data_IF_030792271298
#
_entry.id   IF_030792271298
#
_cell.length_a   1.000
_cell.length_b   1.000
_cell.length_c   1.000
_cell.angle_alpha   90.00
_cell.angle_beta   90.00
_cell.angle_gamma   90.00
#
_symmetry.space_group_name_H-M   'P 1'
#
loop_
_entity.id
_entity.type
_entity.pdbx_description
1 polymer ?
#
# COMPACT_ATOMS: atom_id res chain seq x y z
N UNK A 1 13.36 -25.16 -19.33
CA UNK A 1 13.61 -23.59 -20.41
C UNK A 1 14.78 -22.75 -19.60
N UNK A 2 16.01 -22.62 -20.05
CA UNK A 2 17.23 -22.12 -19.70
C UNK A 2 16.68 -20.68 -20.52
N UNK A 3 16.33 -19.64 -19.96
CA UNK A 3 15.94 -18.13 -20.17
C UNK A 3 17.53 -17.45 -19.91
N UNK A 4 17.89 -17.65 -21.00
CA UNK A 4 19.74 -16.17 -20.94
C UNK A 4 18.92 -14.93 -21.18
N UNK A 5 19.13 -14.08 -20.08
CA UNK A 5 19.08 -12.70 -19.87
C UNK A 5 20.24 -12.02 -19.59
N UNK A 6 20.75 -11.11 -20.53
CA UNK A 6 21.72 -10.51 -20.60
C UNK A 6 21.80 -9.15 -19.86
N UNK A 7 22.36 -8.75 -18.85
CA UNK A 7 22.55 -7.55 -17.97
C UNK A 7 23.42 -7.12 -17.95
N UNK A 8 23.37 -5.66 -18.39
CA UNK A 8 24.88 -5.03 -18.29
C UNK A 8 25.42 -4.85 -16.62
N UNK A 9 26.30 -5.43 -16.72
CA UNK A 9 26.67 -5.24 -15.12
C UNK A 9 28.45 -4.40 -14.99
N UNK A 10 28.35 -3.51 -14.48
CA UNK A 10 29.67 -2.01 -14.09
C UNK A 10 30.64 -3.26 -13.55
N UNK A 11 31.38 -4.02 -14.53
CA UNK A 11 32.54 -4.48 -13.78
C UNK A 11 33.89 -3.72 -13.89
N UNK A 12 34.71 -3.51 -13.39
CA UNK A 12 35.86 -3.10 -13.06
C UNK A 12 36.06 -1.84 -11.98
N UNK A 13 37.70 -1.91 -12.11
CA UNK A 13 37.87 -1.11 -10.60
C UNK A 13 37.51 0.85 -10.44
N UNK A 14 37.25 1.26 -9.57
CA UNK A 14 36.98 2.79 -9.57
C UNK A 14 37.66 3.17 -10.74
N UNK A 15 36.48 4.18 -11.28
CA UNK A 15 37.76 4.74 -12.34
C UNK A 15 38.70 5.89 -11.43
N UNK A 16 38.59 6.19 -9.91
CA UNK A 16 39.50 6.99 -9.55
C UNK A 16 38.98 6.70 -8.21
N UNK A 17 40.26 5.39 -7.47
CA UNK A 17 40.46 5.13 -6.49
C UNK A 17 40.14 5.91 -5.01
N UNK A 18 40.74 7.11 -5.57
CA UNK A 18 40.35 8.56 -4.17
C UNK A 18 39.39 8.66 -3.73
N UNK A 19 37.93 8.52 -4.69
CA UNK A 19 36.96 8.91 -4.21
C UNK A 19 36.01 7.62 -4.05
N UNK A 20 35.28 7.82 -2.59
CA UNK A 20 33.98 6.58 -2.69
C UNK A 20 32.73 6.63 -3.13
N UNK A 21 31.91 6.64 -3.18
CA UNK A 21 30.55 6.73 -3.57
C UNK A 21 30.16 8.32 -4.32
N UNK A 22 29.85 8.60 -5.78
CA UNK A 22 29.54 9.70 -6.15
C UNK A 22 28.18 9.40 -6.06
N UNK A 23 27.48 10.57 -4.94
CA UNK A 23 26.07 10.56 -5.08
C UNK A 23 25.77 12.06 -6.18
N UNK A 24 25.00 11.53 -7.20
CA UNK A 24 24.83 12.48 -7.93
C UNK A 24 22.90 12.92 -8.03
N UNK A 25 22.72 13.70 -7.68
CA UNK A 25 21.12 14.56 -7.48
C UNK A 25 20.74 14.98 -8.43
N UNK A 26 19.62 14.38 -9.19
CA UNK A 26 19.25 14.55 -10.43
C UNK A 26 17.45 14.78 -10.85
N UNK A 27 17.38 15.99 -11.43
CA UNK A 27 16.07 16.01 -11.81
C UNK A 27 15.29 15.38 -12.96
N UNK A 28 14.98 14.31 -12.58
CA UNK A 28 14.69 13.87 -13.81
C UNK A 28 14.11 12.87 -14.05
N UNK A 29 12.89 12.88 -12.76
CA UNK A 29 11.94 11.86 -12.33
C UNK A 29 10.88 12.31 -13.34
N UNK A 30 9.62 11.00 -14.22
CA UNK A 30 8.85 11.79 -14.13
C UNK A 30 7.50 10.92 -14.01
N UNK A 31 6.32 11.41 -13.26
CA UNK A 31 5.04 10.46 -13.34
C UNK A 31 4.12 10.90 -13.80
N UNK A 32 3.65 9.76 -14.36
CA UNK A 32 2.01 10.34 -15.35
C UNK A 32 0.70 9.67 -14.28
N UNK A 33 -0.24 10.24 -14.20
CA UNK A 33 -1.79 9.70 -13.70
C UNK A 33 -2.56 9.67 -14.24
N UNK A 34 -3.37 8.86 -14.53
CA UNK A 34 -4.60 8.81 -15.28
C UNK A 34 -5.54 8.38 -14.31
N UNK A 35 -6.34 9.07 -14.20
CA UNK A 35 -7.76 8.35 -13.31
C UNK A 35 -9.17 8.87 -14.28
N UNK A 36 -10.39 8.08 -13.95
CA UNK A 36 -12.03 7.88 -14.23
C UNK A 36 -12.33 8.52 -12.67
N UNK A 37 -12.97 9.24 -12.55
CA UNK A 37 -13.74 9.43 -11.48
C UNK A 37 -15.09 9.27 -11.56
N UNK A 38 -15.96 8.32 -10.82
CA UNK A 38 -17.41 8.45 -11.10
C UNK A 38 -17.95 8.65 -9.63
N UNK A 39 -18.98 9.42 -9.55
CA UNK A 39 -19.15 10.25 -8.29
C UNK A 39 -20.68 9.95 -8.22
N UNK A 40 -21.33 9.58 -6.82
CA UNK A 40 -22.64 10.08 -6.79
C UNK A 40 -23.01 10.36 -5.18
N UNK A 41 -24.09 11.44 -5.55
CA UNK A 41 -24.37 11.90 -4.43
C UNK A 41 -25.88 12.36 -4.18
N UNK A 42 -26.42 12.36 -2.43
CA UNK A 42 -27.75 11.96 -2.93
C UNK A 42 -27.98 12.62 -1.48
N UNK A 43 -28.68 14.08 -1.36
CA UNK A 43 -28.55 15.36 -0.37
C UNK A 43 -29.90 14.49 0.61
N UNK A 44 -29.55 14.70 2.11
CA UNK A 44 -30.67 14.22 3.02
C UNK A 44 -32.06 14.26 2.32
N UNK A 45 -32.96 13.16 1.81
CA UNK A 45 -34.15 13.14 1.49
C UNK A 45 -35.05 12.22 1.89
N UNK A 46 -35.66 12.14 2.64
CA UNK A 46 -37.11 11.34 3.31
C UNK A 46 -35.75 9.99 3.99
N UNK A 47 -34.96 10.99 5.01
CA UNK A 47 -34.19 9.93 6.05
C UNK A 47 -32.62 9.39 5.56
N UNK A 48 -32.50 9.60 4.35
CA UNK A 48 -31.84 8.80 3.39
C UNK A 48 -30.73 10.49 2.87
N UNK A 49 -28.93 9.71 2.99
CA UNK A 49 -28.46 10.46 2.49
C UNK A 49 -27.39 9.93 2.18
N UNK A 50 -26.49 9.71 0.86
CA UNK A 50 -25.31 8.85 0.43
C UNK A 50 -24.50 10.18 -0.07
N UNK A 51 -23.12 9.67 -0.05
CA UNK A 51 -22.06 9.81 -1.08
C UNK A 51 -21.30 9.27 -1.46
N UNK A 52 -20.71 8.52 -2.20
CA UNK A 52 -20.04 7.58 -3.31
C UNK A 52 -19.21 7.98 -3.94
N UNK A 53 -17.88 7.65 -4.04
CA UNK A 53 -16.53 8.06 -4.78
C UNK A 53 -16.12 6.65 -5.88
N UNK A 54 -15.76 6.25 -6.76
CA UNK A 54 -15.64 5.55 -7.54
C UNK A 54 -14.02 5.84 -8.19
N UNK A 55 -12.80 5.88 -8.21
CA UNK A 55 -11.36 5.96 -8.71
C UNK A 55 -11.18 4.73 -9.78
N UNK A 56 -10.99 4.66 -10.53
CA UNK A 56 -10.03 3.48 -11.81
C UNK A 56 -8.97 4.38 -11.99
N UNK A 57 -7.58 4.11 -11.45
CA UNK A 57 -6.28 5.05 -11.97
C UNK A 57 -5.73 3.96 -12.32
N UNK A 58 -4.30 4.63 -12.53
CA UNK A 58 -3.12 4.28 -13.46
C UNK A 58 -2.39 5.34 -12.88
N UNK A 59 -1.52 4.93 -12.15
CA UNK A 59 -0.20 5.75 -11.90
C UNK A 59 1.41 4.95 -12.22
N UNK A 60 2.28 5.61 -12.89
CA UNK A 60 3.31 5.25 -13.75
C UNK A 60 4.22 6.37 -13.19
N UNK A 61 5.47 5.56 -12.86
CA UNK A 61 6.96 6.42 -12.85
C UNK A 61 7.80 5.81 -13.28
N UNK A 62 9.18 6.30 -13.36
CA UNK A 62 10.59 6.01 -13.39
C UNK A 62 11.10 6.20 -12.33
N UNK A 63 10.81 6.50 -11.35
CA UNK A 63 11.40 6.45 -10.50
C UNK A 63 11.55 5.00 -9.36
N UNK A 64 12.98 4.61 -9.78
CA UNK A 64 13.58 3.04 -8.83
C UNK A 64 13.95 3.21 -7.66
N UNK A 65 13.02 4.19 -6.83
CA UNK A 65 13.21 4.82 -5.83
C UNK A 65 11.78 4.11 -5.24
N UNK A 66 12.22 3.47 -4.16
CA UNK A 66 10.78 3.08 -2.87
C UNK A 66 11.01 4.68 -2.21
N UNK A 67 10.91 5.39 -2.31
CA UNK A 67 10.87 6.67 -1.74
C UNK A 67 10.78 6.99 -0.03
N UNK A 68 11.42 6.72 0.63
CA UNK A 68 10.93 7.52 1.40
C UNK A 68 11.29 8.94 1.20
N UNK A 69 10.14 9.65 2.33
CA UNK A 69 10.01 10.86 1.96
C UNK A 69 11.00 12.07 2.89
N UNK A 70 11.88 11.32 3.43
CA UNK A 70 13.10 11.94 4.30
C UNK A 70 14.34 12.16 3.42
N UNK A 71 14.84 12.76 3.42
CA UNK A 71 16.25 13.12 2.94
C UNK A 71 17.13 12.70 3.58
N UNK A 72 17.15 11.94 3.95
CA UNK A 72 18.68 10.77 4.40
C UNK A 72 18.70 10.12 2.90
N UNK A 73 19.90 10.12 2.35
CA UNK A 73 20.02 9.23 1.27
C UNK A 73 20.24 7.79 1.27
N UNK A 74 18.97 7.46 1.53
CA UNK A 74 18.39 5.95 1.69
C UNK A 74 18.33 6.04 0.27
N UNK A 75 19.72 5.57 -0.42
CA UNK A 75 19.97 5.36 -1.47
C UNK A 75 19.38 4.10 -2.29
N UNK A 76 17.98 4.68 -3.07
CA UNK A 76 17.23 4.02 -4.72
C UNK A 76 17.92 4.21 -5.27
N UNK A 77 19.13 3.81 -5.85
CA UNK A 77 19.97 3.36 -6.76
C UNK A 77 19.16 2.37 -7.64
N UNK A 78 18.79 3.41 -9.25
CA UNK A 78 18.53 3.47 -10.25
C UNK A 78 19.28 1.88 -10.60
N UNK A 79 18.36 0.81 -11.31
CA UNK A 79 18.71 -0.48 -11.81
C UNK A 79 19.90 -0.03 -12.70
N UNK A 80 19.45 0.64 -13.35
CA UNK A 80 20.73 0.98 -14.44
C UNK A 80 20.86 2.23 -14.18
N UNK A 81 21.99 3.11 -13.59
CA UNK A 81 22.07 4.22 -13.84
C UNK A 81 22.03 5.45 -15.21
N UNK A 82 22.65 4.64 -16.23
CA UNK A 82 22.77 5.04 -17.43
C UNK A 82 21.63 5.09 -18.41
N UNK A 83 20.53 3.90 -18.03
CA UNK A 83 19.37 3.82 -18.37
C UNK A 83 18.26 3.99 -17.73
N UNK A 84 17.87 5.32 -17.62
CA UNK A 84 16.35 6.04 -16.78
C UNK A 84 15.18 5.14 -17.17
N UNK A 85 14.93 4.55 -18.50
CA UNK A 85 14.08 3.99 -18.77
C UNK A 85 14.12 2.55 -18.09
N UNK A 86 14.83 1.66 -17.51
CA UNK A 86 15.11 0.29 -17.20
C UNK A 86 13.94 0.79 -15.67
N UNK A 87 13.50 2.02 -15.06
CA UNK A 87 12.83 1.64 -13.99
C UNK A 87 11.66 2.17 -13.82
N UNK A 88 11.18 2.51 -15.54
CA UNK A 88 10.25 3.20 -15.80
C UNK A 88 9.00 1.34 -15.32
N UNK A 89 7.89 1.93 -14.58
CA UNK A 89 7.18 1.04 -14.16
C UNK A 89 5.79 1.45 -13.54
N UNK A 90 4.99 0.63 -12.77
CA UNK A 90 3.92 0.93 -12.04
C UNK A 90 4.21 1.73 -11.08
N UNK A 91 3.50 2.94 -10.03
CA UNK A 91 4.12 3.54 -9.66
C UNK A 91 3.35 2.78 -8.22
N UNK A 92 4.51 2.84 -7.07
CA UNK A 92 4.19 2.75 -5.55
C UNK A 92 2.94 2.83 -5.02
N UNK A 93 2.50 4.20 -5.31
CA UNK A 93 1.05 5.04 -5.64
C UNK A 93 0.23 4.48 -6.23
N UNK A 94 0.41 3.46 -7.38
CA UNK A 94 -0.49 2.82 -8.14
C UNK A 94 -1.58 2.50 -7.25
N UNK A 95 -3.23 2.42 -7.07
CA UNK A 95 -4.20 2.09 -6.75
C UNK A 95 -5.42 1.71 -7.90
N UNK A 96 -5.13 0.50 -8.16
CA UNK A 96 -6.41 0.81 -9.18
C UNK A 96 -6.89 0.75 -9.64
N UNK A 97 -8.36 0.21 -8.40
CA UNK A 97 -9.38 0.60 -8.03
C UNK A 97 -9.57 1.34 -6.51
N UNK A 98 -10.35 2.39 -6.22
CA UNK A 98 -10.55 3.04 -4.99
C UNK A 98 -12.23 3.53 -4.96
N UNK A 99 -12.68 2.57 -3.64
CA UNK A 99 -14.32 2.59 -4.00
C UNK A 99 -14.70 3.07 -2.59
N UNK A 100 -15.14 4.18 -2.15
CA UNK A 100 -15.32 5.05 -0.96
C UNK A 100 -16.83 5.21 -1.01
N UNK A 101 -17.62 4.90 0.21
CA UNK A 101 -19.19 5.28 0.12
C UNK A 101 -19.06 5.47 1.82
N UNK A 102 -20.31 6.76 2.20
CA UNK A 102 -20.68 6.44 3.27
C UNK A 102 -22.14 7.07 3.29
N UNK A 103 -22.89 6.60 3.88
CA UNK A 103 -24.45 6.57 4.26
C UNK A 103 -25.18 7.13 5.35
N UNK A 104 -25.76 8.26 5.71
CA UNK A 104 -26.36 8.48 6.61
C UNK A 104 -27.76 8.02 6.57
N UNK A 105 -28.54 7.09 7.25
CA UNK A 105 -29.98 6.86 7.47
C UNK A 105 -30.43 7.57 8.76
N UNK A 106 -31.41 8.27 8.72
CA UNK A 106 -32.60 8.27 9.66
C UNK A 106 -33.92 7.60 9.70
N UNK A 107 -34.20 6.67 10.73
CA UNK A 107 -35.37 5.71 10.58
C UNK A 107 -36.55 6.74 11.34
N UNK A 108 -37.28 6.26 9.95
CA UNK A 108 -38.59 7.17 10.25
C UNK A 108 -40.08 6.31 9.47
N UNK A 109 -40.10 5.30 10.30
CA UNK A 109 -41.77 4.35 10.04
C UNK A 109 -42.84 5.29 9.82
N UNK A 110 -43.96 5.32 9.18
CA UNK A 110 -45.35 5.75 9.20
C UNK A 110 -45.87 4.65 9.53
N UNK A 111 -46.04 3.73 8.89
CA UNK A 111 -46.55 2.54 9.06
C UNK A 111 -46.69 1.64 10.68
N UNK A 112 -46.45 2.20 11.40
CA UNK A 112 -46.37 1.28 12.58
C UNK A 112 -47.03 1.32 13.85
N UNK A 113 -47.19 0.53 14.54
CA UNK A 113 -48.06 1.08 16.05
C UNK A 113 -46.98 1.87 17.03
N UNK A 114 -47.54 2.22 17.93
CA UNK A 114 -47.13 3.55 18.73
C UNK A 114 -45.64 3.21 19.20
N UNK A 115 -46.01 1.26 19.85
CA UNK A 115 -44.85 0.73 20.11
C UNK A 115 -43.62 0.46 19.24
N UNK A 116 -44.00 0.26 18.30
CA UNK A 116 -43.15 -0.36 16.84
C UNK A 116 -42.48 1.51 16.18
N UNK A 117 -43.07 2.70 16.39
CA UNK A 117 -42.80 3.25 16.31
C UNK A 117 -41.49 4.23 17.53
N UNK A 118 -41.66 4.16 18.72
CA UNK A 118 -40.47 4.29 19.96
C UNK A 118 -39.39 3.11 19.69
N UNK A 119 -39.45 2.07 19.48
CA UNK A 119 -38.30 1.03 19.15
C UNK A 119 -37.53 1.40 18.24
N UNK A 120 -38.04 1.81 16.88
CA UNK A 120 -37.68 1.45 15.83
C UNK A 120 -37.22 3.10 14.86
N UNK A 121 -38.15 4.27 15.40
CA UNK A 121 -37.49 5.56 14.57
C UNK A 121 -36.95 6.47 15.54
N UNK A 122 -35.87 7.09 15.08
CA UNK A 122 -35.11 7.84 15.99
C UNK A 122 -33.79 7.16 15.60
N UNK A 123 -33.52 6.09 14.94
CA UNK A 123 -32.31 5.98 14.79
C UNK A 123 -31.45 6.31 13.91
N UNK A 124 -30.03 7.09 14.10
CA UNK A 124 -29.08 7.42 12.80
C UNK A 124 -28.07 5.73 12.64
N UNK A 125 -28.37 5.59 11.66
CA UNK A 125 -27.14 4.47 10.96
C UNK A 125 -26.41 5.10 9.70
N UNK A 126 -25.28 5.13 10.35
CA UNK A 126 -24.33 5.81 9.08
C UNK A 126 -23.13 4.79 8.70
N UNK A 127 -23.12 4.24 7.76
CA UNK A 127 -21.79 2.92 7.52
C UNK A 127 -20.73 4.23 6.49
N UNK A 128 -19.71 3.30 6.53
CA UNK A 128 -18.60 4.20 6.14
C UNK A 128 -17.80 2.68 5.26
N UNK A 129 -18.00 2.51 4.18
CA UNK A 129 -17.48 1.51 3.09
C UNK A 129 -16.08 2.00 2.57
N UNK A 130 -14.70 1.21 3.08
CA UNK A 130 -14.04 1.58 2.06
C UNK A 130 -13.05 0.32 1.06
N UNK A 131 -13.10 0.67 0.53
CA UNK A 131 -12.32 -0.65 -0.80
C UNK A 131 -11.54 -0.01 -1.62
N UNK A 132 -10.36 -0.66 -1.46
CA UNK A 132 -8.82 0.03 -2.53
C UNK A 132 -7.90 -1.47 -3.44
N UNK A 133 -7.48 -1.23 -3.88
CA UNK A 133 -6.47 -2.39 -4.43
C UNK A 133 -5.28 -2.44 -3.71
N UNK A 134 -4.72 -3.10 -3.62
CA UNK A 134 -3.54 -3.57 -2.55
C UNK A 134 -2.22 -2.74 -3.33
N UNK A 135 -1.35 -2.15 -2.63
CA UNK A 135 0.10 -1.68 -2.78
C UNK A 135 0.29 -2.27 -3.72
N UNK A 136 1.18 -1.86 -4.73
CA UNK A 136 2.66 -1.94 -5.59
C UNK A 136 3.90 -2.58 -5.27
N UNK A 137 4.13 -3.71 -5.40
CA UNK A 137 5.61 -3.95 -5.00
C UNK A 137 6.49 -4.50 -5.94
N UNK A 138 7.88 -4.37 -5.95
CA UNK A 138 9.00 -4.71 -6.48
C UNK A 138 9.52 -6.23 -6.03
N UNK A 139 9.51 -7.56 -6.86
CA UNK A 139 10.28 -8.37 -6.28
C UNK A 139 11.80 -7.77 -6.32
N UNK A 140 12.60 -8.33 -5.05
CA UNK A 140 13.62 -8.17 -4.64
C UNK A 140 14.53 -9.57 -4.38
N UNK A 141 15.65 -9.33 -4.74
CA UNK A 141 16.89 -10.49 -4.47
C UNK A 141 17.15 -10.14 -2.67
N UNK A 142 17.69 -11.50 -2.49
CA UNK A 142 18.83 -11.08 -0.88
C UNK A 142 19.72 -12.38 -1.16
N UNK A 143 20.76 -11.94 -0.73
CA UNK A 143 22.05 -12.78 -0.60
C UNK A 143 23.06 -12.38 -0.42
N UNK A 144 24.45 -12.94 0.11
CA UNK A 144 25.73 -13.14 0.32
C UNK A 144 26.33 -13.53 -0.84
N UNK A 145 27.39 -12.53 -1.04
CA UNK A 145 28.43 -13.22 -2.32
C UNK A 145 29.88 -12.87 -0.99
N UNK A 146 30.88 -13.69 -0.86
CA UNK A 146 32.00 -13.43 -0.48
C UNK A 146 32.62 -12.50 -1.03
N UNK A 147 33.79 -11.65 -0.30
CA UNK A 147 34.60 -10.51 -1.17
C UNK A 147 35.83 -11.34 -1.73
N UNK A 148 36.01 -10.96 -3.03
CA UNK A 148 37.17 -12.19 -3.54
C UNK A 148 36.71 -13.25 -4.45
N UNK A 149 35.50 -13.87 -4.17
CA UNK A 149 34.86 -14.77 -5.21
C UNK A 149 34.88 -14.52 -6.37
N UNK A 150 34.95 -15.28 -7.61
CA UNK A 150 34.33 -15.23 -9.22
C UNK A 150 33.19 -14.63 -8.88
N UNK A 151 31.81 -15.42 -8.08
CA UNK A 151 30.98 -14.48 -8.29
C UNK A 151 30.49 -13.72 -7.83
N UNK A 152 31.45 -12.64 -7.31
CA UNK A 152 31.56 -11.37 -6.62
C UNK A 152 31.34 -10.44 -7.77
N UNK A 153 32.44 -10.71 -8.42
CA UNK A 153 32.57 -10.06 -9.99
C UNK A 153 31.18 -10.17 -10.81
N UNK A 154 30.72 -11.16 -10.98
CA UNK A 154 29.58 -11.43 -11.76
C UNK A 154 28.12 -11.96 -11.26
N UNK A 155 28.33 -11.44 -10.23
CA UNK A 155 26.63 -11.67 -9.22
C UNK A 155 25.65 -11.11 -9.34
N UNK A 156 24.78 -11.58 -9.91
CA UNK A 156 23.38 -10.54 -9.83
C UNK A 156 22.82 -9.98 -9.10
N UNK A 157 22.79 -9.08 -8.57
CA UNK A 157 21.62 -8.46 -7.38
C UNK A 157 22.79 -8.97 -5.53
N UNK A 158 24.04 -9.19 -5.78
CA UNK A 158 24.50 -9.80 -4.81
C UNK A 158 25.89 -9.49 -4.54
N UNK A 159 25.53 -8.02 -3.44
CA UNK A 159 26.46 -8.26 -2.40
C UNK A 159 26.50 -7.79 -1.44
N UNK A 160 27.14 -7.94 0.04
CA UNK A 160 26.60 -7.42 1.18
C UNK A 160 26.54 -5.94 1.26
N UNK A 161 26.93 -5.03 0.28
CA UNK A 161 27.00 -3.50 -0.44
C UNK A 161 25.99 -3.25 -0.75
N UNK A 162 25.68 -3.70 -1.39
CA UNK A 162 23.87 -3.45 -1.78
C UNK A 162 23.65 -3.30 -3.21
N UNK A 163 23.92 -4.59 -3.68
CA UNK A 163 22.79 -5.01 -5.23
C UNK A 163 23.82 -4.65 -6.66
N UNK A 164 23.05 -5.20 -7.67
CA UNK A 164 23.60 -4.97 -8.79
C UNK A 164 24.83 -3.88 -9.32
N UNK A 165 24.66 -2.44 -8.67
CA UNK A 165 25.52 -1.74 -8.85
C UNK A 165 26.81 -1.63 -7.92
N UNK A 166 26.82 -2.25 -7.03
CA UNK A 166 27.85 -2.24 -6.32
C UNK A 166 27.51 -1.34 -4.69
N UNK A 167 28.28 -0.76 -3.97
CA UNK A 167 27.58 -0.73 -2.66
C UNK A 167 26.25 0.31 -2.62
N UNK A 168 25.10 0.38 -1.94
CA UNK A 168 24.11 0.62 -2.19
C UNK A 168 23.15 0.50 -3.57
N UNK A 169 23.54 -0.15 -4.43
CA UNK A 169 22.89 -0.53 -5.71
C UNK A 169 21.59 -0.96 -5.18
N UNK A 170 20.89 -1.41 -6.23
CA UNK A 170 19.68 -2.08 -6.48
C UNK A 170 19.76 -3.60 -6.04
N UNK A 171 18.62 -3.88 -5.34
CA UNK A 171 18.50 -5.36 -5.18
C UNK A 171 17.50 -5.63 -6.08
N UNK A 172 16.57 -4.64 -6.79
CA UNK A 172 15.45 -5.34 -7.59
C UNK A 172 16.02 -6.58 -8.18
N UNK A 173 14.98 -7.15 -8.84
CA UNK A 173 14.95 -8.53 -9.71
C UNK A 173 15.31 -7.89 -10.84
N UNK A 174 15.74 -8.33 -11.48
CA UNK A 174 15.90 -7.12 -13.09
C UNK A 174 15.27 -7.92 -14.05
N UNK A 175 14.23 -8.89 -14.06
CA UNK A 175 13.78 -9.88 -14.80
C UNK A 175 12.45 -9.37 -14.76
N UNK A 176 11.97 -8.76 -14.08
CA UNK A 176 10.46 -7.90 -13.50
C UNK A 176 10.65 -6.54 -13.89
N UNK A 177 9.34 -5.88 -14.13
CA UNK A 177 9.31 -4.46 -14.33
C UNK A 177 8.96 -4.19 -12.62
N UNK A 178 9.53 -2.47 -12.56
CA UNK A 178 9.23 -2.09 -11.23
C UNK A 178 7.57 -2.09 -11.03
N UNK A 179 7.49 -2.75 -9.31
CA UNK A 179 6.18 -2.60 -9.13
C UNK A 179 5.29 -3.02 -9.70
N UNK A 180 5.78 -4.56 -10.34
CA UNK A 180 5.25 -5.58 -10.90
C UNK A 180 4.18 -6.36 -10.43
N UNK A 181 4.38 -6.50 -9.38
CA UNK A 181 3.49 -7.41 -8.26
C UNK A 181 2.46 -6.17 -7.59
N UNK A 182 1.11 -6.74 -6.84
CA UNK A 182 0.24 -6.20 -5.74
C UNK A 182 -0.30 -7.13 -4.99
N UNK A 183 -0.31 -6.32 -3.59
CA UNK A 183 -0.83 -6.58 -2.18
C UNK A 183 -2.12 -6.94 -2.76
N UNK A 184 -2.92 -7.90 -1.21
CA UNK A 184 -4.05 -8.08 -1.60
C UNK A 184 -4.91 -6.89 -1.05
N UNK A 185 -6.31 -6.64 -1.81
CA UNK A 185 -6.70 -5.43 -1.84
C UNK A 185 -7.26 -5.14 0.13
N UNK A 186 -7.30 -3.77 0.02
CA UNK A 186 -7.93 -3.53 1.63
C UNK A 186 -9.64 -3.23 1.51
N UNK A 187 -9.95 -3.77 2.42
CA UNK A 187 -11.88 -3.88 2.24
C UNK A 187 -11.85 -3.40 3.86
N UNK A 188 -12.70 -2.76 4.07
CA UNK A 188 -13.64 -2.81 5.76
C UNK A 188 -14.61 -1.96 5.63
N UNK A 189 -14.97 -2.27 6.81
CA UNK A 189 -16.60 -0.90 7.00
C UNK A 189 -16.31 -0.78 8.20
N UNK A 190 -16.87 0.42 8.41
CA UNK A 190 -17.12 1.08 9.95
C UNK A 190 -18.56 1.63 9.81
N UNK A 191 -19.02 1.65 11.00
CA UNK A 191 -20.41 1.25 11.53
C UNK A 191 -20.36 2.60 12.68
N UNK A 192 -21.53 3.71 12.69
CA UNK A 192 -21.77 4.60 13.39
C UNK A 192 -23.45 4.27 13.55
N UNK A 193 -24.12 3.77 14.65
CA UNK A 193 -25.46 4.14 15.12
C UNK A 193 -25.58 4.87 16.39
N UNK A 194 -26.56 5.55 16.37
CA UNK A 194 -26.87 6.35 17.30
C UNK A 194 -27.78 6.92 17.11
N UNK A 195 -28.40 7.15 18.86
CA UNK A 195 -30.04 7.62 19.52
C UNK A 195 -30.17 8.84 19.87
N UNK A 196 -31.10 9.82 19.32
CA UNK A 196 -31.30 10.92 20.57
C UNK A 196 -32.46 10.45 21.13
N UNK A 197 -32.79 11.34 22.70
CA UNK A 197 -34.05 11.16 23.60
C UNK A 197 -33.78 12.14 24.19
N UNK A 198 -34.95 13.11 23.76
CA UNK A 198 -35.32 14.05 24.45
C UNK A 198 -35.30 14.23 25.76
N UNK A 199 -35.07 14.59 26.69
CA UNK A 199 -35.17 14.47 28.35
C UNK A 199 -36.53 15.71 28.54
N UNK A 200 -35.96 17.07 28.25
CA UNK A 200 -36.85 18.00 28.32
C UNK A 200 -36.55 18.54 27.13
N UNK A 201 -37.88 20.20 27.31
CA UNK A 201 -37.77 20.63 26.02
C UNK A 201 -36.43 21.27 25.21
N UNK A 202 -35.62 21.84 26.57
CA UNK A 202 -34.02 22.29 26.29
C UNK A 202 -33.09 21.12 26.05
N UNK A 203 -33.57 19.83 26.62
CA UNK A 203 -32.51 18.82 26.69
C UNK A 203 -32.28 17.46 26.07
N UNK A 204 -31.55 16.72 25.31
CA UNK A 204 -31.19 15.75 25.15
C UNK A 204 -30.36 15.06 25.04
N UNK A 205 -30.40 13.57 25.14
CA UNK A 205 -29.07 12.41 24.98
C UNK A 205 -29.52 12.06 24.27
N UNK A 206 -27.99 12.15 23.41
CA UNK A 206 -27.29 10.98 22.65
C UNK A 206 -26.68 9.75 23.02
N UNK A 207 -27.28 8.28 23.00
CA UNK A 207 -26.30 7.56 22.73
C UNK A 207 -25.92 6.93 21.57
N UNK A 208 -24.31 6.72 21.34
CA UNK A 208 -23.90 5.97 20.06
C UNK A 208 -22.94 5.20 20.24
N UNK A 209 -23.07 4.42 19.12
CA UNK A 209 -22.16 2.85 19.37
C UNK A 209 -21.25 3.03 18.14
N UNK A 210 -20.11 3.14 17.98
CA UNK A 210 -19.09 3.00 16.97
C UNK A 210 -18.15 1.97 16.63
N UNK A 211 -18.43 0.88 15.86
CA UNK A 211 -17.97 0.26 15.45
C UNK A 211 -16.56 0.31 14.04
N UNK A 212 -15.27 0.11 14.59
CA UNK A 212 -14.06 -0.14 13.40
C UNK A 212 -14.27 -1.13 12.86
N UNK A 213 -14.00 -1.72 11.12
CA UNK A 213 -13.73 -2.47 10.80
C UNK A 213 -14.44 -3.90 11.58
N UNK A 214 -15.94 -3.43 11.37
CA UNK A 214 -17.04 -4.24 11.84
C UNK A 214 -16.91 -5.88 11.74
N UNK A 215 -16.34 -5.97 10.32
CA UNK A 215 -16.50 -7.37 9.84
C UNK A 215 -14.77 -8.36 10.33
N UNK A 216 -14.29 -7.51 11.48
CA UNK A 216 -12.87 -8.20 11.51
C UNK A 216 -12.02 -8.56 10.80
N UNK A 217 -11.93 -8.13 9.12
CA UNK A 217 -11.29 -8.40 8.18
C UNK A 217 -9.75 -8.14 8.86
N UNK A 218 -8.89 -8.93 8.48
CA UNK A 218 -7.55 -8.61 8.09
C UNK A 218 -6.86 -8.33 7.04
N UNK A 219 -6.48 -7.18 7.25
CA UNK A 219 -6.20 -6.30 6.11
C UNK A 219 -4.52 -6.44 5.90
N UNK A 220 -3.83 -6.66 4.90
CA UNK A 220 -2.75 -6.87 4.61
C UNK A 220 -1.84 -6.09 4.19
N UNK A 221 -0.79 -5.45 5.77
CA UNK A 221 0.21 -4.33 5.26
C UNK A 221 0.90 -3.98 4.77
N UNK A 222 1.90 -5.73 4.53
CA UNK A 222 3.20 -5.87 4.26
C UNK A 222 3.18 -7.08 3.32
N UNK A 223 3.79 -7.19 2.26
CA UNK A 223 4.25 -8.89 1.82
C UNK A 223 6.19 -9.11 1.82
N UNK A 224 6.00 -9.98 1.72
CA UNK A 224 7.63 -10.55 1.26
C UNK A 224 7.93 -10.20 0.49
N UNK A 225 9.05 -9.24 -0.30
CA UNK A 225 9.41 -9.19 -1.67
C UNK A 225 10.73 -9.65 -2.02
N UNK A 226 10.88 -10.81 -1.19
CA UNK A 226 12.07 -11.53 -1.69
C UNK A 226 11.52 -12.55 -2.32
N UNK A 227 11.99 -12.62 -3.78
CA UNK A 227 11.68 -13.84 -4.85
C UNK A 227 12.78 -14.73 -4.93
N UNK A 228 13.98 -14.48 -4.66
CA UNK A 228 15.09 -15.17 -4.74
C UNK A 228 16.57 -15.20 -3.53
N UNK A 229 16.34 -16.44 -2.71
CA UNK A 229 17.81 -15.99 -2.03
C UNK A 229 18.99 -16.29 -3.11
N UNK A 230 20.15 -15.30 -3.04
CA UNK A 230 21.31 -15.96 -3.64
C UNK A 230 22.15 -16.82 -2.68
N UNK A 231 22.82 -17.01 -3.13
CA UNK A 231 24.10 -18.20 -2.56
C UNK A 231 25.62 -18.23 -3.35
N UNK A 232 26.42 -17.66 -2.77
CA UNK A 232 27.98 -17.79 -3.41
C UNK A 232 28.07 -19.37 -3.18
N UNK A 233 29.02 -19.49 -4.58
CA UNK A 233 29.90 -21.09 -4.91
C UNK A 233 31.45 -20.34 -5.41
N UNK A 234 31.59 -21.50 -5.38
CA UNK A 234 33.25 -21.44 -6.04
C UNK A 234 33.37 -21.02 -7.61
N UNK A 235 32.16 -21.41 -8.40
CA UNK A 235 31.85 -21.36 -9.47
C UNK A 235 31.34 -20.14 -9.93
N UNK A 236 30.10 -20.30 -9.12
CA UNK A 236 29.20 -18.77 -8.99
C UNK A 236 28.08 -18.74 -8.61
N UNK A 237 26.53 -18.42 -8.73
CA UNK A 237 25.99 -18.04 -7.80
C UNK A 237 24.65 -19.07 -8.28
N UNK A 238 24.12 -19.52 -6.99
CA UNK A 238 22.54 -20.47 -7.17
C UNK A 238 21.81 -19.06 -6.76
N UNK A 239 20.82 -19.20 -7.38
CA UNK A 239 19.16 -18.35 -6.79
C UNK A 239 18.32 -19.62 -6.25
N UNK A 240 18.14 -19.10 -5.36
CA UNK A 240 17.07 -20.76 -4.45
C UNK A 240 15.44 -19.56 -4.50
N UNK A 241 14.66 -20.11 -5.29
CA UNK A 241 13.48 -19.69 -4.95
C UNK A 241 13.19 -19.17 -3.91
N UNK A 242 12.20 -18.52 -3.23
CA UNK A 242 11.75 -18.18 -2.00
C UNK A 242 10.29 -18.73 -1.92
N UNK A 243 9.75 -19.60 -1.43
CA UNK A 243 8.36 -19.66 -1.55
C UNK A 243 7.86 -19.09 -0.68
N UNK A 244 7.94 -18.18 0.65
CA UNK A 244 7.27 -17.18 1.07
C UNK A 244 6.96 -15.92 0.17
N UNK A 245 7.55 -15.61 -1.26
CA UNK A 245 7.55 -14.54 -1.51
C UNK A 245 5.79 -14.80 -1.85
N UNK A 246 5.46 -13.07 -1.93
CA UNK A 246 4.27 -12.28 -1.70
C UNK A 246 3.02 -12.88 -0.70
N UNK A 247 3.69 -13.43 0.28
CA UNK A 247 3.07 -14.23 1.26
C UNK A 247 2.76 -12.68 2.60
N UNK A 248 1.85 -12.69 3.14
CA UNK A 248 1.86 -11.37 3.92
C UNK A 248 2.74 -11.45 4.75
N UNK A 249 3.61 -10.54 4.93
CA UNK A 249 4.49 -10.18 6.07
C UNK A 249 3.91 -9.27 7.61
N UNK A 250 2.98 -8.49 7.20
CA UNK A 250 2.27 -7.47 8.39
C UNK A 250 0.92 -7.78 7.79
N UNK A 251 0.01 -7.92 9.05
CA UNK A 251 -0.96 -8.00 8.81
C UNK A 251 -1.66 -6.90 9.79
N UNK A 252 -2.75 -5.86 9.53
CA UNK A 252 -3.49 -4.80 10.07
C UNK A 252 -2.58 -4.28 10.70
N UNK A 253 -1.42 -3.55 10.47
CA UNK A 253 -0.67 -2.99 11.10
C UNK A 253 -0.36 -1.74 10.92
N UNK A 254 -0.32 -0.63 11.64
CA UNK A 254 -0.88 0.45 11.94
C UNK A 254 -1.64 1.12 12.47
N UNK A 255 -2.24 2.68 12.45
CA UNK A 255 -3.08 3.12 13.48
C UNK A 255 -4.25 3.29 12.34
N UNK A 256 -4.56 2.73 11.19
CA UNK A 256 -5.79 2.69 10.47
C UNK A 256 -6.12 1.71 9.70
N UNK A 257 -5.28 0.24 9.98
CA UNK A 257 -6.21 -0.84 10.17
C UNK A 257 -5.94 -2.32 11.04
N UNK A 258 -6.56 -1.69 12.08
CA UNK A 258 -6.46 -2.35 13.16
C UNK A 258 -7.93 -3.68 13.03
N UNK A 259 -7.60 -4.40 13.73
CA UNK A 259 -8.81 -4.91 14.14
C UNK A 259 -10.20 -4.62 14.76
N UNK A 260 -11.31 -5.33 14.77
CA UNK A 260 -12.22 -4.99 15.26
C UNK A 260 -12.15 -3.89 16.52
N UNK A 261 -12.42 -3.02 16.38
CA UNK A 261 -12.77 -1.95 17.64
C UNK A 261 -14.36 -1.41 17.63
N UNK A 262 -14.90 -1.31 18.78
CA UNK A 262 -15.86 -0.79 19.38
C UNK A 262 -15.95 0.26 20.17
N UNK A 263 -16.24 1.24 20.26
CA UNK A 263 -16.82 2.34 21.23
C UNK A 263 -18.01 3.20 21.59
N UNK A 264 -18.51 3.00 22.58
CA UNK A 264 -19.94 3.45 23.20
C UNK A 264 -19.59 4.85 23.59
N UNK A 265 -20.41 5.90 23.32
CA UNK A 265 -20.51 7.20 24.11
C UNK A 265 -21.88 7.85 24.55
N UNK A 266 -22.38 8.59 25.43
CA UNK A 266 -22.88 9.20 25.66
C UNK A 266 -22.75 10.65 25.11
N UNK A 267 -23.77 11.76 24.92
CA UNK A 267 -23.45 12.88 24.58
C UNK A 267 -25.00 13.60 25.02
N UNK A 268 -24.32 14.90 26.12
CA UNK A 268 -25.51 15.76 26.68
C UNK A 268 -25.27 16.50 25.81
N UNK A 269 -26.96 17.60 25.02
CA UNK A 269 -26.90 18.48 24.75
C UNK A 269 -27.88 19.51 25.21
N UNK A 270 -27.80 20.48 25.83
CA UNK A 270 -28.58 21.45 26.60
C UNK A 270 -28.47 22.76 25.97
#
# INVERSE_FOLDING_TARGET
MLFRSVFPFYRGARPNPSFGNILEIRDSVSTKYHALVLQANRRLTHGLQFQSSYTLSRAQDDNGSQSSATFTPSFSALFAPFDPNGDSGLSTFDRRHKFVASVVYNTNFSGLSDAGKAILNGWTIAPIVNMYSGFRYTAVTNGFTPPNSVATANTFGASQAGGINGSNGSLRFGLTPNNAFHAPAIKYVDLRISRRFRVTEGSKIEFLAEGFNIFNRTQVTGVNTRIYQLSATTTGVIATFDPTFGTPSDLSNGFFFRERQIQLAARFEF
#
